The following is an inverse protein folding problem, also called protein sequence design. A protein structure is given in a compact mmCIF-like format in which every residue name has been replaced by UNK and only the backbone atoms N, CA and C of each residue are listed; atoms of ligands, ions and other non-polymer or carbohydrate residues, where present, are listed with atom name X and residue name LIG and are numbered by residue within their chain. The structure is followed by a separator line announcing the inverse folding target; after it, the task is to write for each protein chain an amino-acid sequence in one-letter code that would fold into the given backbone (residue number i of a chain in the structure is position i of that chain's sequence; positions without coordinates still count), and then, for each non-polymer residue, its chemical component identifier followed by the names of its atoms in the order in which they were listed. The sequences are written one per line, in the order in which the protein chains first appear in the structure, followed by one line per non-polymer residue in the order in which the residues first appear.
data_IF_534357192751
#
_entry.id   IF_534357192751
#
_cell.length_a   1.000
_cell.length_b   1.000
_cell.length_c   1.000
_cell.angle_alpha   90.00
_cell.angle_beta   90.00
_cell.angle_gamma   90.00
#
_symmetry.space_group_name_H-M   'P 1'
#
loop_
_entity.id
_entity.type
_entity.pdbx_description
1 polymer ?
2 non-polymer ?
3 non-polymer ?
4 water ?
#
# COMPACT_ATOMS: atom_id res chain seq x y z
N UNK A 6 15.07 26.11 5.26
CA UNK A 6 14.14 27.05 4.64
C UNK A 6 13.31 27.73 5.71
N UNK A 7 13.23 29.06 5.63
CA UNK A 7 12.41 29.82 6.55
C UNK A 7 10.93 29.56 6.30
N UNK A 8 10.07 29.82 7.29
CA UNK A 8 8.63 29.76 7.03
C UNK A 8 8.18 30.68 5.91
N UNK A 9 8.79 31.86 5.77
CA UNK A 9 8.42 32.79 4.72
C UNK A 9 8.54 32.15 3.35
N UNK A 10 9.69 31.52 3.08
CA UNK A 10 9.86 30.90 1.77
C UNK A 10 8.94 29.70 1.58
N UNK A 11 8.64 28.96 2.66
CA UNK A 11 7.77 27.81 2.54
C UNK A 11 6.32 28.25 2.29
N UNK A 12 5.92 29.39 2.87
CA UNK A 12 4.61 29.96 2.57
C UNK A 12 4.49 30.28 1.09
N UNK A 13 5.56 30.82 0.50
CA UNK A 13 5.56 31.12 -0.94
C UNK A 13 5.49 29.84 -1.77
N UNK A 14 6.31 28.84 -1.42
CA UNK A 14 6.25 27.56 -2.12
C UNK A 14 4.86 26.94 -2.01
N UNK A 15 4.24 27.07 -0.83
CA UNK A 15 2.91 26.53 -0.65
C UNK A 15 1.90 27.23 -1.56
N UNK A 16 1.95 28.58 -1.62
CA UNK A 16 1.09 29.32 -2.54
C UNK A 16 1.32 28.92 -3.99
N UNK A 17 2.57 28.62 -4.37
CA UNK A 17 2.85 28.21 -5.73
C UNK A 17 2.25 26.83 -6.01
N UNK A 18 2.33 25.91 -5.05
CA UNK A 18 1.74 24.60 -5.26
C UNK A 18 0.23 24.66 -5.31
N UNK A 19 -0.38 25.62 -4.61
CA UNK A 19 -1.84 25.74 -4.64
C UNK A 19 -2.32 26.14 -6.01
N UNK A 20 -1.56 27.00 -6.71
CA UNK A 20 -1.90 27.35 -8.08
C UNK A 20 -1.81 26.14 -9.00
N UNK A 21 -0.74 25.35 -8.87
CA UNK A 21 -0.62 24.13 -9.66
C UNK A 21 -1.72 23.14 -9.32
N UNK A 22 -2.15 23.08 -8.05
CA UNK A 22 -3.26 22.21 -7.68
C UNK A 22 -4.58 22.70 -8.28
N UNK A 23 -4.79 24.02 -8.30
CA UNK A 23 -6.00 24.55 -8.92
C UNK A 23 -6.01 24.29 -10.42
N UNK A 24 -4.85 24.33 -11.08
CA UNK A 24 -4.73 24.03 -12.50
C UNK A 24 -4.72 22.52 -12.79
N UNK A 25 -4.82 21.68 -11.75
CA UNK A 25 -4.96 20.23 -11.90
C UNK A 25 -3.69 19.59 -12.48
N UNK A 26 -2.53 20.10 -12.10
CA UNK A 26 -1.29 19.49 -12.55
C UNK A 26 -1.00 18.21 -11.77
N UNK A 27 -0.32 17.30 -12.44
CA UNK A 27 -0.04 15.99 -11.86
C UNK A 27 0.86 16.12 -10.64
N UNK A 28 0.51 15.42 -9.57
CA UNK A 28 1.29 15.47 -8.37
C UNK A 28 1.13 16.72 -7.56
N UNK A 29 0.29 17.67 -7.98
CA UNK A 29 0.21 18.92 -7.24
C UNK A 29 -0.49 18.74 -5.90
N UNK A 30 -1.46 17.83 -5.82
CA UNK A 30 -2.10 17.54 -4.54
C UNK A 30 -1.08 17.06 -3.52
N UNK A 31 -0.26 16.08 -3.90
CA UNK A 31 0.75 15.55 -3.00
C UNK A 31 1.78 16.61 -2.65
N UNK A 32 2.18 17.44 -3.62
CA UNK A 32 3.13 18.51 -3.36
C UNK A 32 2.58 19.54 -2.38
N UNK A 33 1.30 19.89 -2.52
CA UNK A 33 0.66 20.80 -1.59
C UNK A 33 0.65 20.23 -0.17
N UNK A 34 0.40 18.92 -0.04
CA UNK A 34 0.45 18.26 1.26
C UNK A 34 1.88 18.31 1.80
N UNK A 35 2.88 18.08 0.95
CA UNK A 35 4.26 18.07 1.42
C UNK A 35 4.69 19.44 1.91
N UNK A 36 4.31 20.50 1.18
CA UNK A 36 4.65 21.84 1.64
C UNK A 36 3.97 22.14 2.97
N UNK A 37 2.75 21.65 3.17
CA UNK A 37 2.09 21.92 4.44
C UNK A 37 2.84 21.28 5.60
N UNK A 38 3.35 20.05 5.40
CA UNK A 38 4.06 19.39 6.48
C UNK A 38 5.38 20.09 6.75
N UNK A 39 6.05 20.54 5.68
CA UNK A 39 7.27 21.32 5.88
C UNK A 39 6.97 22.61 6.63
N UNK A 40 5.85 23.25 6.31
CA UNK A 40 5.49 24.48 7.00
C UNK A 40 5.30 24.23 8.49
N UNK A 41 4.51 23.21 8.82
CA UNK A 41 4.33 22.82 10.23
C UNK A 41 5.68 22.59 10.90
N UNK A 42 6.57 21.85 10.26
CA UNK A 42 7.85 21.55 10.88
C UNK A 42 8.69 22.80 11.10
N UNK A 43 8.54 23.80 10.22
CA UNK A 43 9.30 25.03 10.37
C UNK A 43 8.74 25.97 11.43
N UNK A 44 7.52 25.76 11.89
CA UNK A 44 6.90 26.63 12.88
C UNK A 44 6.82 26.02 14.27
N UNK A 45 6.76 24.69 14.37
CA UNK A 45 6.54 24.01 15.64
C UNK A 45 7.76 24.09 16.55
N UNK A 46 7.52 24.42 17.82
CA UNK A 46 8.55 24.34 18.85
C UNK A 46 8.66 22.89 19.32
N UNK A 47 9.81 22.46 19.87
CA UNK A 47 9.98 21.04 20.23
C UNK A 47 8.89 20.49 21.15
N UNK A 48 8.33 21.29 22.07
CA UNK A 48 7.28 20.75 22.93
C UNK A 48 6.05 20.39 22.12
N UNK A 49 5.73 21.17 21.09
CA UNK A 49 4.59 20.82 20.22
C UNK A 49 4.89 19.60 19.38
N UNK A 50 6.13 19.45 18.91
CA UNK A 50 6.51 18.22 18.21
C UNK A 50 6.35 17.02 19.14
N UNK A 51 6.78 17.14 20.39
CA UNK A 51 6.60 16.03 21.34
C UNK A 51 5.12 15.71 21.53
N UNK A 52 4.29 16.74 21.75
CA UNK A 52 2.86 16.49 21.97
C UNK A 52 2.22 15.83 20.76
N UNK A 53 2.52 16.32 19.56
CA UNK A 53 1.89 15.74 18.37
C UNK A 53 2.37 14.31 18.16
N UNK A 54 3.69 14.09 18.18
CA UNK A 54 4.24 12.77 17.88
C UNK A 54 3.87 11.73 18.94
N UNK A 55 3.95 12.10 20.22
CA UNK A 55 3.82 11.14 21.30
C UNK A 55 2.49 11.18 22.04
N UNK A 56 1.67 12.22 21.85
CA UNK A 56 0.33 12.25 22.43
C UNK A 56 -0.76 12.16 21.38
N UNK A 57 -0.85 13.16 20.48
CA UNK A 57 -1.95 13.24 19.53
C UNK A 57 -2.02 11.99 18.66
N UNK A 58 -0.90 11.56 18.11
CA UNK A 58 -0.93 10.50 17.11
C UNK A 58 -1.19 9.13 17.75
N UNK A 59 -0.51 8.73 18.83
CA UNK A 59 -0.89 7.47 19.48
C UNK A 59 -2.33 7.46 19.95
N UNK A 60 -2.82 8.58 20.47
CA UNK A 60 -4.23 8.65 20.84
C UNK A 60 -5.12 8.52 19.61
N UNK A 61 -4.74 9.17 18.51
CA UNK A 61 -5.54 9.11 17.28
C UNK A 61 -5.61 7.70 16.74
N UNK A 62 -4.47 7.01 16.67
CA UNK A 62 -4.46 5.62 16.23
C UNK A 62 -5.36 4.76 17.09
N UNK A 63 -5.32 4.97 18.40
CA UNK A 63 -6.10 4.14 19.32
C UNK A 63 -7.60 4.39 19.15
N UNK A 64 -7.99 5.64 19.01
CA UNK A 64 -9.42 5.94 18.86
C UNK A 64 -9.93 5.42 17.52
N UNK A 65 -9.17 5.62 16.46
CA UNK A 65 -9.56 5.10 15.15
C UNK A 65 -9.72 3.58 15.24
N UNK A 66 -8.79 2.91 15.92
CA UNK A 66 -8.92 1.47 16.14
C UNK A 66 -10.17 1.14 16.94
N UNK A 67 -10.43 1.88 18.02
CA UNK A 67 -11.65 1.69 18.81
C UNK A 67 -12.90 1.92 17.96
N UNK A 68 -12.85 2.89 17.04
CA UNK A 68 -14.00 3.16 16.17
C UNK A 68 -14.44 1.92 15.39
N UNK A 69 -13.50 1.08 14.94
CA UNK A 69 -13.88 -0.11 14.18
C UNK A 69 -14.54 -1.18 15.06
N UNK A 70 -14.44 -1.07 16.38
CA UNK A 70 -15.10 -2.02 17.28
C UNK A 70 -16.53 -1.61 17.61
N UNK A 71 -16.89 -0.34 17.44
CA UNK A 71 -18.20 0.15 17.82
C UNK A 71 -18.97 0.72 16.63
N UNK A 72 -18.47 0.53 15.42
CA UNK A 72 -19.21 0.87 14.20
C UNK A 72 -19.41 2.37 14.06
N UNK A 73 -18.46 3.16 14.55
CA UNK A 73 -18.67 4.61 14.66
C UNK A 73 -18.72 5.28 13.29
N UNK A 74 -17.73 5.01 12.43
CA UNK A 74 -17.70 5.69 11.13
C UNK A 74 -18.89 5.29 10.27
N UNK A 75 -19.37 4.06 10.40
CA UNK A 75 -20.55 3.63 9.65
C UNK A 75 -21.79 4.41 10.09
N UNK A 76 -21.96 4.59 11.40
CA UNK A 76 -23.11 5.35 11.90
C UNK A 76 -23.08 6.79 11.42
N UNK A 77 -21.90 7.42 11.47
CA UNK A 77 -21.79 8.80 10.98
C UNK A 77 -22.01 8.87 9.47
N UNK A 78 -21.59 7.84 8.73
CA UNK A 78 -21.88 7.81 7.30
C UNK A 78 -23.38 7.75 7.05
N UNK A 79 -24.09 6.91 7.80
CA UNK A 79 -25.55 6.78 7.62
C UNK A 79 -26.30 8.06 7.98
N UNK A 80 -25.80 8.82 8.97
CA UNK A 80 -26.49 10.04 9.38
C UNK A 80 -26.40 11.13 8.32
N UNK A 81 -25.44 11.03 7.39
CA UNK A 81 -25.35 11.92 6.22
C UNK A 81 -25.26 13.36 6.72
N UNK A 82 -26.07 14.27 6.20
CA UNK A 82 -25.95 15.67 6.61
C UNK A 82 -26.63 15.99 7.93
N UNK A 83 -27.46 15.08 8.45
CA UNK A 83 -28.12 15.34 9.73
C UNK A 83 -27.13 15.22 10.90
N UNK A 84 -26.17 14.30 10.80
CA UNK A 84 -25.25 14.05 11.89
C UNK A 84 -25.93 13.40 13.08
N UNK A 85 -25.15 13.23 14.14
CA UNK A 85 -25.63 12.68 15.41
C UNK A 85 -24.96 13.43 16.54
N UNK A 86 -25.71 13.69 17.63
CA UNK A 86 -25.06 14.27 18.81
C UNK A 86 -24.43 13.15 19.65
N UNK A 87 -23.73 13.55 20.73
CA UNK A 87 -23.00 12.58 21.54
C UNK A 87 -23.95 11.58 22.18
N UNK A 88 -25.08 12.06 22.69
CA UNK A 88 -26.03 11.16 23.32
C UNK A 88 -26.55 10.11 22.34
N UNK A 89 -26.87 10.52 21.11
CA UNK A 89 -27.33 9.55 20.12
C UNK A 89 -26.22 8.56 19.75
N UNK A 90 -25.01 9.05 19.54
CA UNK A 90 -23.92 8.18 19.13
C UNK A 90 -23.48 7.26 20.25
N UNK A 91 -23.45 7.78 21.49
CA UNK A 91 -23.10 6.92 22.62
C UNK A 91 -24.11 5.80 22.77
N UNK A 92 -25.39 6.11 22.57
CA UNK A 92 -26.43 5.10 22.65
C UNK A 92 -26.26 4.04 21.57
N UNK A 93 -25.96 4.47 20.34
CA UNK A 93 -25.76 3.53 19.23
C UNK A 93 -24.50 2.68 19.44
N UNK A 94 -23.41 3.28 19.91
CA UNK A 94 -22.18 2.53 20.05
C UNK A 94 -22.10 1.75 21.36
N UNK A 95 -23.06 1.94 22.27
CA UNK A 95 -22.99 1.31 23.57
C UNK A 95 -21.90 1.84 24.47
N UNK A 96 -21.58 3.12 24.38
CA UNK A 96 -20.50 3.75 25.11
C UNK A 96 -21.04 4.73 26.14
N UNK A 97 -20.33 4.87 27.25
CA UNK A 97 -20.54 5.99 28.16
C UNK A 97 -20.54 7.30 27.37
N UNK A 98 -21.53 8.14 27.60
CA UNK A 98 -21.65 9.39 26.85
C UNK A 98 -20.43 10.28 27.10
N UNK A 99 -19.98 10.37 28.35
CA UNK A 99 -18.83 11.18 28.66
C UNK A 99 -17.57 10.64 27.99
N UNK A 100 -17.35 9.33 28.07
CA UNK A 100 -16.20 8.74 27.42
C UNK A 100 -16.26 8.96 25.91
N UNK A 101 -17.44 8.76 25.31
CA UNK A 101 -17.54 8.91 23.86
C UNK A 101 -17.19 10.34 23.44
N UNK A 102 -17.75 11.34 24.12
CA UNK A 102 -17.55 12.72 23.69
C UNK A 102 -16.07 13.11 23.75
N UNK A 103 -15.34 12.63 24.77
CA UNK A 103 -13.92 12.94 24.85
C UNK A 103 -13.15 12.33 23.69
N UNK A 104 -13.45 11.08 23.35
CA UNK A 104 -12.77 10.45 22.23
C UNK A 104 -13.15 11.11 20.91
N UNK A 105 -14.45 11.35 20.70
CA UNK A 105 -14.92 12.01 19.49
C UNK A 105 -14.32 13.41 19.33
N UNK A 106 -14.16 14.13 20.44
CA UNK A 106 -13.63 15.48 20.34
C UNK A 106 -12.18 15.46 19.88
N UNK A 107 -11.44 14.42 20.21
CA UNK A 107 -10.08 14.31 19.69
C UNK A 107 -10.10 14.03 18.18
N UNK A 108 -11.05 13.23 17.70
CA UNK A 108 -11.19 13.05 16.24
C UNK A 108 -11.51 14.37 15.55
N UNK A 109 -12.34 15.21 16.18
CA UNK A 109 -12.64 16.53 15.62
C UNK A 109 -11.39 17.38 15.59
N UNK A 110 -10.61 17.37 16.68
CA UNK A 110 -9.40 18.18 16.72
C UNK A 110 -8.35 17.68 15.75
N UNK A 111 -8.33 16.39 15.44
CA UNK A 111 -7.43 15.84 14.45
C UNK A 111 -8.02 15.87 13.03
N UNK A 112 -9.17 16.53 12.84
CA UNK A 112 -9.77 16.73 11.52
C UNK A 112 -10.22 15.42 10.86
N UNK A 113 -10.63 14.42 11.63
CA UNK A 113 -11.16 13.20 11.06
C UNK A 113 -12.69 13.27 10.87
N UNK A 114 -13.40 13.83 11.85
CA UNK A 114 -14.83 14.13 11.73
C UNK A 114 -15.00 15.60 12.07
N UNK A 115 -16.17 16.15 11.80
CA UNK A 115 -16.42 17.54 12.19
C UNK A 115 -17.52 17.61 13.24
N UNK A 116 -17.66 18.80 13.82
CA UNK A 116 -18.64 19.05 14.86
C UNK A 116 -19.16 20.48 14.76
N UNK A 117 -20.47 20.65 14.91
CA UNK A 117 -21.12 21.95 14.94
C UNK A 117 -22.29 21.87 15.91
N UNK A 118 -22.33 22.79 16.89
CA UNK A 118 -23.48 22.90 17.79
C UNK A 118 -23.74 21.58 18.52
N UNK A 119 -22.67 20.90 18.92
CA UNK A 119 -22.83 19.64 19.63
C UNK A 119 -23.24 18.46 18.78
N UNK A 120 -23.28 18.60 17.45
CA UNK A 120 -23.61 17.52 16.55
C UNK A 120 -22.34 17.09 15.83
N UNK A 121 -22.08 15.78 15.79
CA UNK A 121 -20.93 15.24 15.07
C UNK A 121 -21.34 14.83 13.65
N UNK A 122 -20.46 15.09 12.69
CA UNK A 122 -20.73 14.85 11.27
C UNK A 122 -19.60 14.04 10.65
N UNK A 123 -19.97 13.05 9.84
CA UNK A 123 -18.98 12.36 9.03
C UNK A 123 -18.35 13.27 8.00
N UNK A 124 -17.19 12.85 7.52
CA UNK A 124 -16.44 13.55 6.47
C UNK A 124 -16.13 12.57 5.35
N UNK A 125 -15.64 13.13 4.24
CA UNK A 125 -15.12 12.27 3.18
C UNK A 125 -14.13 11.25 3.72
N UNK A 126 -13.24 11.67 4.63
CA UNK A 126 -12.28 10.72 5.21
C UNK A 126 -13.00 9.66 6.04
N UNK A 127 -13.80 10.09 7.02
CA UNK A 127 -14.43 9.11 7.91
C UNK A 127 -15.41 8.22 7.15
N UNK A 128 -16.14 8.78 6.19
CA UNK A 128 -17.02 7.96 5.35
C UNK A 128 -16.21 6.93 4.57
N UNK A 129 -15.03 7.31 4.08
CA UNK A 129 -14.16 6.34 3.43
C UNK A 129 -13.66 5.27 4.37
N UNK A 130 -13.29 5.65 5.60
CA UNK A 130 -12.82 4.70 6.59
C UNK A 130 -13.92 3.74 7.06
N UNK A 131 -15.19 4.04 6.78
CA UNK A 131 -16.29 3.15 7.10
C UNK A 131 -16.31 1.87 6.25
N UNK A 132 -15.65 1.87 5.09
CA UNK A 132 -15.67 0.70 4.22
C UNK A 132 -14.93 -0.47 4.86
N UNK A 133 -15.39 -1.68 4.55
CA UNK A 133 -14.90 -2.88 5.24
C UNK A 133 -13.39 -3.06 5.08
N UNK A 134 -12.85 -2.74 3.90
CA UNK A 134 -11.42 -2.97 3.71
C UNK A 134 -10.60 -2.00 4.55
N UNK A 135 -11.04 -0.75 4.69
CA UNK A 135 -10.34 0.17 5.59
C UNK A 135 -10.53 -0.21 7.05
N UNK A 136 -11.70 -0.72 7.41
CA UNK A 136 -11.91 -1.21 8.77
C UNK A 136 -10.90 -2.28 9.12
N UNK A 137 -10.71 -3.26 8.23
CA UNK A 137 -9.75 -4.33 8.49
C UNK A 137 -8.31 -3.85 8.36
N UNK A 138 -8.04 -2.86 7.51
CA UNK A 138 -6.71 -2.25 7.49
C UNK A 138 -6.36 -1.66 8.84
N UNK A 139 -7.31 -0.94 9.45
CA UNK A 139 -7.06 -0.30 10.73
C UNK A 139 -6.76 -1.34 11.80
N UNK A 140 -7.54 -2.43 11.83
CA UNK A 140 -7.30 -3.48 12.82
C UNK A 140 -5.94 -4.12 12.60
N UNK A 141 -5.60 -4.44 11.34
CA UNK A 141 -4.29 -5.02 11.08
C UNK A 141 -3.17 -4.10 11.58
N UNK A 142 -3.22 -2.82 11.21
CA UNK A 142 -2.12 -1.94 11.53
C UNK A 142 -1.97 -1.73 13.04
N UNK A 143 -3.08 -1.58 13.75
CA UNK A 143 -2.98 -1.33 15.17
C UNK A 143 -2.64 -2.58 15.95
N UNK A 144 -3.12 -3.75 15.52
CA UNK A 144 -2.90 -4.97 16.28
C UNK A 144 -1.61 -5.69 15.89
N UNK A 145 -1.17 -5.58 14.64
CA UNK A 145 -0.01 -6.32 14.13
C UNK A 145 1.18 -5.40 13.89
N UNK A 146 1.00 -4.33 13.12
CA UNK A 146 2.12 -3.48 12.73
C UNK A 146 2.60 -2.61 13.88
N UNK A 147 1.67 -1.95 14.58
CA UNK A 147 2.04 -1.06 15.67
C UNK A 147 2.97 -1.70 16.70
N UNK A 148 2.70 -2.89 17.25
CA UNK A 148 3.67 -3.46 18.21
C UNK A 148 5.05 -3.66 17.62
N UNK A 149 5.15 -3.95 16.33
CA UNK A 149 6.46 -4.15 15.74
C UNK A 149 7.27 -2.86 15.75
N UNK A 150 6.66 -1.74 15.34
CA UNK A 150 7.35 -0.46 15.47
C UNK A 150 7.71 -0.17 16.92
N UNK A 151 6.81 -0.46 17.85
CA UNK A 151 7.11 -0.20 19.25
C UNK A 151 8.31 -0.96 19.75
N UNK A 152 8.64 -2.09 19.12
CA UNK A 152 9.77 -2.92 19.48
C UNK A 152 11.09 -2.48 18.87
N UNK A 153 11.10 -1.53 17.92
CA UNK A 153 12.34 -1.11 17.28
C UNK A 153 13.43 -0.68 18.26
N UNK A 154 13.18 0.23 19.22
CA UNK A 154 14.29 0.64 20.09
C UNK A 154 14.93 -0.51 20.83
N UNK A 155 14.12 -1.37 21.45
CA UNK A 155 14.68 -2.45 22.24
C UNK A 155 15.21 -3.58 21.36
N UNK A 156 14.61 -3.84 20.20
CA UNK A 156 15.11 -4.92 19.37
C UNK A 156 16.49 -4.59 18.83
N UNK A 157 16.66 -3.40 18.28
CA UNK A 157 17.95 -3.06 17.67
C UNK A 157 19.02 -2.83 18.71
N UNK A 158 18.65 -2.36 19.90
CA UNK A 158 19.64 -2.33 20.98
C UNK A 158 20.11 -3.74 21.31
N UNK A 159 19.19 -4.69 21.39
CA UNK A 159 19.56 -6.06 21.68
C UNK A 159 20.35 -6.75 20.58
N UNK A 160 20.09 -6.42 19.33
CA UNK A 160 20.78 -7.12 18.24
C UNK A 160 22.04 -6.37 17.79
N UNK A 161 22.47 -5.36 18.55
CA UNK A 161 23.68 -4.64 18.21
C UNK A 161 23.53 -3.63 17.08
N UNK A 162 22.30 -3.21 16.77
CA UNK A 162 22.02 -2.26 15.70
C UNK A 162 22.48 -2.78 14.34
N UNK A 163 22.09 -4.01 14.05
CA UNK A 163 22.42 -4.69 12.81
C UNK A 163 21.16 -4.86 11.95
N UNK A 164 21.34 -4.75 10.64
CA UNK A 164 20.28 -5.14 9.72
C UNK A 164 19.98 -6.63 9.94
N UNK A 165 18.69 -7.03 10.05
CA UNK A 165 18.36 -8.46 10.18
C UNK A 165 19.06 -9.34 9.15
N UNK A 166 19.92 -10.26 9.59
CA UNK A 166 20.73 -11.03 8.65
C UNK A 166 19.88 -11.98 7.81
N UNK A 167 19.01 -12.75 8.46
CA UNK A 167 18.11 -13.64 7.74
C UNK A 167 16.85 -12.95 7.27
N UNK A 168 16.48 -11.83 7.90
CA UNK A 168 15.28 -11.11 7.57
C UNK A 168 14.01 -11.80 8.03
N UNK A 169 13.84 -13.05 7.58
CA UNK A 169 12.58 -13.77 7.78
C UNK A 169 12.28 -13.99 9.26
N UNK A 170 13.24 -14.52 10.03
CA UNK A 170 12.96 -14.95 11.40
C UNK A 170 13.69 -14.17 12.48
N UNK A 171 14.51 -13.17 12.13
CA UNK A 171 15.38 -12.47 13.07
C UNK A 171 15.15 -10.96 13.05
N UNK A 172 13.89 -10.54 12.97
CA UNK A 172 13.57 -9.14 12.87
C UNK A 172 12.74 -8.63 14.03
N UNK A 173 12.41 -7.34 14.02
CA UNK A 173 11.57 -6.79 15.11
C UNK A 173 10.18 -7.42 15.16
N UNK A 174 9.63 -7.89 14.04
CA UNK A 174 8.32 -8.54 14.10
C UNK A 174 8.35 -9.71 15.08
N UNK A 175 9.36 -10.58 14.96
CA UNK A 175 9.45 -11.76 15.80
C UNK A 175 9.56 -11.40 17.27
N UNK A 176 10.27 -10.30 17.57
CA UNK A 176 10.45 -9.90 18.96
C UNK A 176 9.16 -9.30 19.52
N UNK A 177 8.51 -8.40 18.76
CA UNK A 177 7.27 -7.79 19.19
C UNK A 177 6.19 -8.81 19.49
N UNK A 178 6.06 -9.82 18.64
CA UNK A 178 4.98 -10.79 18.78
C UNK A 178 5.43 -12.06 19.48
N UNK A 179 6.70 -12.14 19.89
CA UNK A 179 7.21 -13.22 20.74
C UNK A 179 7.08 -14.58 20.06
N UNK A 180 7.50 -14.63 18.79
CA UNK A 180 7.52 -15.86 18.01
C UNK A 180 8.88 -15.97 17.33
N UNK A 181 9.19 -17.17 16.85
CA UNK A 181 10.39 -17.36 16.05
C UNK A 181 10.09 -17.73 14.60
N UNK A 182 8.85 -17.54 14.14
CA UNK A 182 8.44 -17.87 12.79
C UNK A 182 8.34 -16.60 11.95
N UNK A 183 8.33 -16.76 10.63
CA UNK A 183 8.24 -15.62 9.74
C UNK A 183 6.85 -14.98 9.78
N UNK A 184 6.82 -13.72 9.34
CA UNK A 184 5.55 -13.01 9.22
C UNK A 184 4.51 -13.74 8.37
N UNK A 185 4.82 -14.27 7.18
CA UNK A 185 3.80 -15.04 6.44
C UNK A 185 3.29 -16.25 7.21
N UNK A 186 4.18 -16.99 7.87
CA UNK A 186 3.75 -18.11 8.69
C UNK A 186 2.92 -17.66 9.89
N UNK A 187 3.26 -16.50 10.46
CA UNK A 187 2.47 -15.99 11.56
C UNK A 187 1.05 -15.68 11.11
N UNK A 188 0.90 -15.10 9.91
CA UNK A 188 -0.45 -14.75 9.45
C UNK A 188 -1.30 -15.99 9.29
N UNK A 189 -0.75 -17.03 8.67
CA UNK A 189 -1.47 -18.28 8.48
C UNK A 189 -1.90 -18.86 9.83
N UNK A 190 -1.06 -18.71 10.85
CA UNK A 190 -1.41 -19.20 12.16
C UNK A 190 -2.27 -18.29 13.02
N UNK A 191 -2.62 -17.09 12.58
CA UNK A 191 -3.30 -16.14 13.45
C UNK A 191 -4.49 -15.49 12.74
N UNK A 192 -5.58 -16.24 12.53
CA UNK A 192 -6.83 -15.60 12.13
C UNK A 192 -7.27 -14.57 13.16
N UNK A 193 -7.96 -13.51 12.72
CA UNK A 193 -8.41 -13.24 11.35
C UNK A 193 -7.42 -12.39 10.59
N UNK A 194 -6.16 -12.29 11.02
CA UNK A 194 -5.28 -11.27 10.47
C UNK A 194 -4.82 -11.58 9.05
N UNK A 195 -4.82 -12.85 8.64
CA UNK A 195 -4.46 -13.15 7.25
C UNK A 195 -5.49 -12.58 6.30
N UNK A 196 -6.78 -12.82 6.57
CA UNK A 196 -7.78 -12.25 5.70
C UNK A 196 -7.88 -10.73 5.88
N UNK A 197 -7.57 -10.20 7.08
CA UNK A 197 -7.46 -8.75 7.21
C UNK A 197 -6.38 -8.21 6.29
N UNK A 198 -5.23 -8.90 6.26
CA UNK A 198 -4.14 -8.51 5.36
C UNK A 198 -4.60 -8.44 3.91
N UNK A 199 -5.37 -9.45 3.48
CA UNK A 199 -5.79 -9.49 2.08
C UNK A 199 -6.74 -8.34 1.75
N UNK A 200 -7.61 -7.96 2.70
CA UNK A 200 -8.45 -6.77 2.50
C UNK A 200 -7.61 -5.51 2.44
N UNK A 201 -6.63 -5.42 3.35
CA UNK A 201 -5.67 -4.34 3.43
C UNK A 201 -4.95 -4.08 2.11
N UNK A 202 -4.64 -5.13 1.35
CA UNK A 202 -3.90 -4.91 0.11
C UNK A 202 -4.68 -4.10 -0.92
N UNK A 203 -6.01 -4.11 -0.85
CA UNK A 203 -6.81 -3.24 -1.70
C UNK A 203 -6.95 -1.83 -1.13
N UNK A 204 -6.44 -1.56 0.08
CA UNK A 204 -6.58 -0.23 0.63
C UNK A 204 -5.28 0.56 0.76
N UNK A 205 -4.12 -0.09 0.91
CA UNK A 205 -2.92 0.63 1.37
C UNK A 205 -2.48 1.73 0.39
N UNK A 206 -2.77 1.59 -0.91
CA UNK A 206 -2.43 2.66 -1.85
C UNK A 206 -3.63 3.07 -2.72
N UNK A 207 -4.85 2.71 -2.31
CA UNK A 207 -6.06 3.07 -3.04
C UNK A 207 -6.20 4.58 -3.21
N UNK A 208 -6.81 4.99 -4.33
CA UNK A 208 -6.99 6.40 -4.63
C UNK A 208 -5.79 7.07 -5.26
N UNK A 209 -4.76 6.37 -5.50
CA UNK A 209 -3.56 6.87 -6.18
C UNK A 209 -3.54 6.41 -7.63
N UNK A 210 -2.98 7.21 -8.54
CA UNK A 210 -2.88 6.77 -9.94
C UNK A 210 -2.20 5.41 -10.04
N UNK A 211 -2.76 4.54 -10.84
CA UNK A 211 -2.20 3.22 -11.11
C UNK A 211 -1.17 3.29 -12.23
N UNK A 212 -0.32 2.27 -12.27
CA UNK A 212 0.69 2.15 -13.32
C UNK A 212 0.08 2.26 -14.71
N UNK A 213 -1.13 1.75 -14.92
CA UNK A 213 -1.73 1.72 -16.24
C UNK A 213 -2.55 2.97 -16.56
N UNK A 214 -2.55 3.98 -15.69
CA UNK A 214 -3.33 5.19 -15.93
C UNK A 214 -2.67 6.07 -16.99
N UNK A 215 -3.45 7.03 -17.49
CA UNK A 215 -2.96 7.97 -18.49
C UNK A 215 -1.69 8.68 -18.03
N UNK A 216 -0.70 8.73 -18.91
CA UNK A 216 0.51 9.44 -18.58
C UNK A 216 1.50 8.67 -17.72
N UNK A 217 1.18 7.44 -17.35
CA UNK A 217 2.09 6.58 -16.61
C UNK A 217 2.67 5.55 -17.58
N UNK A 218 2.23 4.31 -17.50
CA UNK A 218 2.85 3.34 -18.43
C UNK A 218 2.01 3.24 -19.71
N UNK A 219 2.64 3.26 -20.90
CA UNK A 219 1.87 3.16 -22.17
C UNK A 219 1.41 1.74 -22.50
N UNK A 220 0.36 1.32 -21.79
CA UNK A 220 -0.17 -0.03 -21.93
C UNK A 220 -0.55 -0.31 -23.38
N UNK A 221 -1.28 0.62 -24.00
CA UNK A 221 -1.75 0.38 -25.35
C UNK A 221 -0.59 0.24 -26.32
N UNK A 222 0.38 1.14 -26.26
CA UNK A 222 1.46 1.09 -27.23
C UNK A 222 2.38 -0.11 -27.01
N UNK A 223 2.62 -0.51 -25.76
CA UNK A 223 3.60 -1.55 -25.46
C UNK A 223 3.01 -2.96 -25.39
N UNK A 224 1.76 -3.11 -24.96
CA UNK A 224 1.16 -4.42 -24.74
C UNK A 224 0.12 -4.75 -25.80
N UNK A 225 -0.88 -3.88 -25.99
CA UNK A 225 -1.99 -4.18 -26.89
C UNK A 225 -1.55 -4.10 -28.35
N UNK A 226 -0.81 -3.08 -28.70
CA UNK A 226 -0.14 -3.03 -29.99
C UNK A 226 0.86 -4.19 -30.08
N UNK A 227 0.66 -5.06 -31.06
CA UNK A 227 1.53 -6.22 -31.23
C UNK A 227 1.10 -7.45 -30.46
N UNK A 228 -0.01 -7.38 -29.72
CA UNK A 228 -0.54 -8.59 -29.09
C UNK A 228 -0.76 -9.63 -30.18
N UNK A 229 -0.35 -10.85 -29.91
CA UNK A 229 -0.34 -11.94 -30.89
C UNK A 229 -0.92 -13.19 -30.24
N UNK A 230 -2.20 -13.46 -30.52
CA UNK A 230 -2.86 -14.65 -30.00
C UNK A 230 -2.24 -15.94 -30.49
N UNK A 231 -1.53 -15.91 -31.62
CA UNK A 231 -0.80 -17.08 -32.08
C UNK A 231 0.42 -17.38 -31.21
N UNK A 232 0.94 -16.39 -30.48
CA UNK A 232 1.99 -16.66 -29.50
C UNK A 232 1.38 -17.22 -28.22
N UNK A 233 0.36 -16.56 -27.70
CA UNK A 233 -0.39 -16.98 -26.52
C UNK A 233 -1.68 -16.17 -26.47
N UNK A 234 -2.75 -16.79 -25.97
CA UNK A 234 -3.99 -16.04 -25.78
C UNK A 234 -4.03 -15.28 -24.45
N UNK A 235 -2.92 -15.16 -23.74
CA UNK A 235 -2.89 -14.48 -22.45
C UNK A 235 -2.27 -13.10 -22.61
N UNK A 236 -3.03 -12.06 -22.22
CA UNK A 236 -2.56 -10.69 -22.30
C UNK A 236 -1.70 -10.32 -21.09
N UNK A 237 -2.16 -10.64 -19.88
CA UNK A 237 -1.46 -10.18 -18.71
C UNK A 237 -1.67 -11.18 -17.58
N UNK A 238 -0.56 -11.54 -16.92
CA UNK A 238 -0.57 -12.35 -15.69
C UNK A 238 -0.18 -11.42 -14.56
N UNK A 239 -1.02 -11.32 -13.52
CA UNK A 239 -0.68 -10.60 -12.28
C UNK A 239 -0.17 -11.60 -11.24
N UNK A 240 1.15 -11.63 -11.07
CA UNK A 240 1.81 -12.59 -10.19
C UNK A 240 1.82 -12.04 -8.77
N UNK A 241 1.08 -12.68 -7.87
CA UNK A 241 0.92 -12.16 -6.52
C UNK A 241 -0.06 -11.03 -6.42
N UNK A 242 -1.15 -11.05 -7.20
CA UNK A 242 -2.03 -9.91 -7.29
C UNK A 242 -3.13 -9.82 -6.23
N UNK A 243 -2.99 -10.57 -5.15
CA UNK A 243 -3.97 -10.44 -4.08
C UNK A 243 -5.32 -10.96 -4.50
N UNK A 244 -6.37 -10.27 -4.06
CA UNK A 244 -7.70 -10.68 -4.45
C UNK A 244 -8.08 -10.19 -5.85
N UNK A 245 -7.20 -9.50 -6.55
CA UNK A 245 -7.45 -9.14 -7.93
C UNK A 245 -7.81 -7.70 -8.19
N UNK A 246 -7.66 -6.82 -7.21
CA UNK A 246 -8.10 -5.44 -7.38
C UNK A 246 -7.31 -4.74 -8.50
N UNK A 247 -5.99 -4.99 -8.60
CA UNK A 247 -5.19 -4.38 -9.66
C UNK A 247 -5.57 -4.93 -11.03
N UNK A 248 -5.68 -6.26 -11.15
CA UNK A 248 -5.96 -6.81 -12.47
C UNK A 248 -7.37 -6.47 -12.92
N UNK A 249 -8.32 -6.31 -12.00
CA UNK A 249 -9.67 -5.92 -12.37
C UNK A 249 -9.69 -4.49 -12.88
N UNK A 250 -8.93 -3.61 -12.23
CA UNK A 250 -8.79 -2.24 -12.71
C UNK A 250 -8.23 -2.22 -14.11
N UNK A 251 -7.20 -3.03 -14.37
CA UNK A 251 -6.65 -3.13 -15.73
C UNK A 251 -7.73 -3.52 -16.74
N UNK A 252 -8.50 -4.56 -16.44
CA UNK A 252 -9.50 -5.02 -17.41
C UNK A 252 -10.56 -3.98 -17.71
N UNK A 253 -11.02 -3.26 -16.68
CA UNK A 253 -12.04 -2.25 -16.90
C UNK A 253 -11.53 -1.06 -17.72
N UNK A 254 -10.22 -0.85 -17.77
CA UNK A 254 -9.64 0.28 -18.48
C UNK A 254 -9.31 -0.04 -19.93
N UNK A 255 -9.14 -1.31 -20.28
CA UNK A 255 -8.66 -1.69 -21.60
C UNK A 255 -9.57 -2.73 -22.25
N UNK A 256 -10.86 -2.68 -21.93
CA UNK A 256 -11.88 -3.51 -22.54
C UNK A 256 -12.33 -2.91 -23.87
N UNK A 257 -12.70 -3.74 -24.87
CA UNK A 257 -12.65 -5.22 -24.92
C UNK A 257 -11.22 -5.78 -24.90
N UNK A 258 -10.96 -6.78 -24.07
CA UNK A 258 -9.60 -7.27 -23.95
C UNK A 258 -9.25 -8.21 -25.11
N UNK A 259 -8.09 -8.06 -25.73
CA UNK A 259 -7.70 -8.99 -26.80
C UNK A 259 -7.27 -10.35 -26.28
N UNK A 260 -6.93 -10.49 -24.99
CA UNK A 260 -6.49 -11.77 -24.47
C UNK A 260 -6.87 -11.91 -23.01
N UNK A 261 -6.46 -13.02 -22.43
CA UNK A 261 -6.91 -13.35 -21.09
C UNK A 261 -6.14 -12.56 -20.04
N UNK A 262 -6.79 -12.39 -18.88
CA UNK A 262 -6.17 -11.87 -17.67
C UNK A 262 -6.12 -13.00 -16.65
N UNK A 263 -4.92 -13.29 -16.14
CA UNK A 263 -4.71 -14.37 -15.20
C UNK A 263 -4.18 -13.78 -13.89
N UNK A 264 -4.91 -14.01 -12.80
CA UNK A 264 -4.47 -13.66 -11.46
C UNK A 264 -3.80 -14.85 -10.81
N UNK A 265 -2.63 -14.65 -10.21
CA UNK A 265 -1.92 -15.71 -9.50
C UNK A 265 -1.64 -15.29 -8.06
N UNK A 266 -2.05 -16.12 -7.09
CA UNK A 266 -1.68 -15.87 -5.70
C UNK A 266 -1.79 -17.18 -4.91
N UNK A 267 -1.74 -17.06 -3.58
CA UNK A 267 -1.89 -18.20 -2.68
C UNK A 267 -3.33 -18.71 -2.68
N UNK A 268 -3.46 -20.01 -2.43
CA UNK A 268 -4.78 -20.62 -2.39
C UNK A 268 -5.70 -19.93 -1.38
N UNK A 269 -5.18 -19.57 -0.19
CA UNK A 269 -6.05 -18.92 0.78
C UNK A 269 -6.51 -17.54 0.30
N UNK A 270 -5.74 -16.89 -0.58
CA UNK A 270 -6.17 -15.63 -1.18
C UNK A 270 -7.22 -15.89 -2.26
N UNK A 271 -6.92 -16.79 -3.20
CA UNK A 271 -7.85 -17.11 -4.27
C UNK A 271 -9.18 -17.56 -3.70
N UNK A 272 -9.15 -18.39 -2.66
CA UNK A 272 -10.40 -18.94 -2.12
C UNK A 272 -11.23 -17.88 -1.39
N UNK A 273 -10.65 -16.74 -1.05
CA UNK A 273 -11.39 -15.66 -0.37
C UNK A 273 -11.99 -14.64 -1.33
N UNK A 274 -11.74 -14.76 -2.63
CA UNK A 274 -12.30 -13.83 -3.61
C UNK A 274 -13.80 -14.05 -3.70
N UNK A 275 -14.61 -13.02 -3.47
CA UNK A 275 -16.07 -13.19 -3.58
C UNK A 275 -16.51 -13.39 -5.01
N UNK A 276 -17.57 -14.19 -5.19
CA UNK A 276 -18.07 -14.48 -6.53
C UNK A 276 -18.53 -13.19 -7.23
N UNK A 277 -18.30 -13.16 -8.55
CA UNK A 277 -18.74 -12.02 -9.36
C UNK A 277 -18.86 -12.49 -10.80
N UNK A 278 -20.07 -12.45 -11.36
CA UNK A 278 -20.27 -12.87 -12.73
C UNK A 278 -19.61 -11.93 -13.74
N UNK A 279 -19.36 -10.68 -13.36
CA UNK A 279 -18.71 -9.73 -14.25
C UNK A 279 -17.19 -9.78 -14.15
N UNK A 280 -16.64 -10.78 -13.45
CA UNK A 280 -15.19 -10.86 -13.29
C UNK A 280 -14.53 -11.06 -14.64
N UNK A 281 -13.49 -10.28 -14.91
CA UNK A 281 -12.81 -10.34 -16.20
C UNK A 281 -11.49 -11.08 -16.15
N UNK A 282 -11.14 -11.70 -15.02
CA UNK A 282 -9.89 -12.42 -14.87
C UNK A 282 -10.16 -13.84 -14.40
N UNK A 283 -9.17 -14.71 -14.59
CA UNK A 283 -9.21 -16.09 -14.07
C UNK A 283 -8.34 -16.15 -12.83
N UNK A 284 -8.92 -16.58 -11.72
CA UNK A 284 -8.22 -16.63 -10.45
C UNK A 284 -7.56 -18.00 -10.31
N UNK A 285 -6.25 -18.03 -10.10
CA UNK A 285 -5.50 -19.29 -10.10
C UNK A 285 -4.47 -19.27 -8.99
N UNK A 286 -4.21 -20.46 -8.45
CA UNK A 286 -3.20 -20.63 -7.40
C UNK A 286 -1.84 -20.79 -8.06
N UNK A 287 -0.84 -20.09 -7.54
CA UNK A 287 0.53 -20.27 -8.01
C UNK A 287 1.46 -19.87 -6.88
N UNK A 288 2.61 -20.52 -6.82
CA UNK A 288 3.67 -20.20 -5.85
C UNK A 288 4.80 -19.49 -6.59
N UNK A 289 5.07 -18.23 -6.21
CA UNK A 289 6.10 -17.43 -6.89
C UNK A 289 7.49 -18.04 -6.79
N UNK A 290 7.68 -19.05 -5.94
CA UNK A 290 8.94 -19.74 -5.83
C UNK A 290 9.00 -21.02 -6.65
N UNK A 291 8.05 -21.21 -7.56
CA UNK A 291 8.13 -22.24 -8.58
C UNK A 291 8.13 -21.58 -9.95
N UNK A 292 8.49 -22.34 -10.99
CA UNK A 292 8.52 -21.80 -12.34
C UNK A 292 7.14 -21.33 -12.76
N UNK A 293 7.10 -20.17 -13.43
CA UNK A 293 5.88 -19.61 -13.98
C UNK A 293 5.21 -20.60 -14.94
N UNK A 294 3.97 -21.03 -14.67
CA UNK A 294 3.33 -22.02 -15.56
C UNK A 294 2.68 -21.44 -16.81
N UNK A 295 2.29 -20.16 -16.79
CA UNK A 295 1.65 -19.57 -17.97
C UNK A 295 2.75 -19.14 -18.93
N UNK A 296 2.83 -19.80 -20.09
CA UNK A 296 3.95 -19.64 -21.02
C UNK A 296 3.64 -18.58 -22.06
N UNK A 297 4.59 -17.67 -22.29
CA UNK A 297 4.61 -16.78 -23.44
C UNK A 297 3.50 -15.74 -23.42
N UNK A 298 3.01 -15.36 -22.24
CA UNK A 298 2.04 -14.27 -22.15
C UNK A 298 2.68 -12.95 -22.60
N UNK A 299 1.81 -12.01 -22.99
CA UNK A 299 2.27 -10.70 -23.44
C UNK A 299 2.89 -9.88 -22.31
N UNK A 300 2.45 -10.07 -21.07
CA UNK A 300 2.98 -9.32 -19.95
C UNK A 300 2.87 -10.14 -18.67
N UNK A 301 3.89 -10.03 -17.83
CA UNK A 301 3.89 -10.56 -16.47
C UNK A 301 4.07 -9.36 -15.56
N UNK A 302 3.13 -9.18 -14.65
CA UNK A 302 3.07 -8.00 -13.80
C UNK A 302 3.23 -8.43 -12.34
N UNK A 303 4.08 -7.70 -11.59
CA UNK A 303 4.15 -7.86 -10.14
C UNK A 303 4.10 -6.50 -9.48
N UNK A 304 3.35 -6.40 -8.39
CA UNK A 304 3.18 -5.17 -7.64
C UNK A 304 3.45 -5.47 -6.17
N UNK A 305 4.45 -4.80 -5.58
CA UNK A 305 4.76 -4.99 -4.16
C UNK A 305 4.93 -6.46 -3.80
N UNK A 306 5.73 -7.18 -4.56
CA UNK A 306 5.95 -8.59 -4.23
C UNK A 306 7.41 -8.83 -3.88
N UNK A 307 8.39 -8.73 -4.79
CA UNK A 307 9.79 -8.98 -4.37
C UNK A 307 10.34 -7.95 -3.38
N UNK A 308 9.70 -6.80 -3.20
CA UNK A 308 10.21 -5.86 -2.20
C UNK A 308 10.14 -6.43 -0.79
N UNK A 309 9.38 -7.50 -0.57
CA UNK A 309 9.29 -8.09 0.74
C UNK A 309 10.28 -9.21 0.99
N UNK A 310 11.24 -9.40 0.08
CA UNK A 310 12.16 -10.53 0.13
C UNK A 310 13.59 -10.03 0.00
N UNK A 311 14.51 -10.73 0.69
CA UNK A 311 15.94 -10.49 0.54
C UNK A 311 16.42 -10.78 -0.88
N UNK A 312 17.69 -10.43 -1.14
CA UNK A 312 18.22 -10.45 -2.51
C UNK A 312 18.13 -11.83 -3.14
N UNK A 313 18.57 -12.87 -2.41
CA UNK A 313 18.52 -14.22 -2.94
C UNK A 313 17.10 -14.62 -3.31
N UNK A 314 16.12 -14.30 -2.45
CA UNK A 314 14.74 -14.67 -2.75
C UNK A 314 14.16 -13.80 -3.86
N UNK A 315 14.49 -12.51 -3.89
CA UNK A 315 14.01 -11.65 -4.97
C UNK A 315 14.53 -12.13 -6.31
N UNK A 316 15.79 -12.57 -6.36
CA UNK A 316 16.35 -13.06 -7.62
C UNK A 316 15.57 -14.29 -8.09
N UNK A 317 15.27 -15.21 -7.16
CA UNK A 317 14.51 -16.40 -7.50
C UNK A 317 13.11 -16.05 -8.00
N UNK A 318 12.45 -15.08 -7.38
CA UNK A 318 11.11 -14.70 -7.81
C UNK A 318 11.14 -14.19 -9.25
N UNK A 319 12.14 -13.37 -9.58
CA UNK A 319 12.23 -12.86 -10.94
C UNK A 319 12.74 -13.94 -11.90
N UNK A 320 13.72 -14.75 -11.48
CA UNK A 320 14.23 -15.80 -12.36
C UNK A 320 13.16 -16.82 -12.72
N UNK A 321 12.22 -17.08 -11.82
CA UNK A 321 11.17 -18.06 -12.09
C UNK A 321 10.24 -17.62 -13.21
N UNK A 322 10.23 -16.35 -13.59
CA UNK A 322 9.50 -15.94 -14.79
C UNK A 322 10.25 -16.31 -16.06
N UNK A 323 11.57 -16.39 -16.00
CA UNK A 323 12.38 -16.42 -17.22
C UNK A 323 12.02 -17.60 -18.12
N UNK A 324 11.82 -18.83 -17.63
CA UNK A 324 11.48 -19.93 -18.55
C UNK A 324 10.17 -19.74 -19.30
N UNK A 325 9.30 -18.84 -18.85
CA UNK A 325 8.02 -18.64 -19.49
C UNK A 325 8.04 -17.51 -20.52
N UNK A 326 9.10 -16.73 -20.57
CA UNK A 326 9.10 -15.53 -21.41
C UNK A 326 9.33 -15.90 -22.86
N UNK A 327 8.52 -15.33 -23.77
CA UNK A 327 8.78 -15.44 -25.20
C UNK A 327 9.71 -14.32 -25.62
N UNK A 328 10.88 -14.67 -26.14
CA UNK A 328 11.86 -13.65 -26.52
C UNK A 328 11.25 -12.72 -27.55
N UNK A 329 11.48 -11.41 -27.37
CA UNK A 329 10.97 -10.41 -28.27
C UNK A 329 9.50 -10.10 -28.12
N UNK A 330 8.82 -10.73 -27.15
CA UNK A 330 7.37 -10.64 -27.09
C UNK A 330 6.87 -10.39 -25.67
N UNK A 331 7.39 -11.13 -24.69
CA UNK A 331 6.88 -11.05 -23.33
C UNK A 331 7.55 -9.91 -22.59
N UNK A 332 6.74 -9.02 -22.01
CA UNK A 332 7.20 -7.94 -21.14
C UNK A 332 7.11 -8.39 -19.69
N UNK A 333 8.09 -7.97 -18.88
CA UNK A 333 8.03 -8.12 -17.43
C UNK A 333 7.80 -6.73 -16.86
N UNK A 334 6.77 -6.58 -16.04
CA UNK A 334 6.37 -5.27 -15.54
C UNK A 334 6.43 -5.32 -14.03
N UNK A 335 7.46 -4.70 -13.46
CA UNK A 335 7.70 -4.71 -12.03
C UNK A 335 7.25 -3.37 -11.45
N UNK A 336 6.16 -3.39 -10.67
CA UNK A 336 5.57 -2.18 -10.10
C UNK A 336 6.05 -2.08 -8.65
N UNK A 337 7.16 -1.36 -8.44
CA UNK A 337 7.80 -1.28 -7.13
C UNK A 337 8.35 0.11 -6.88
N UNK A 338 8.53 0.43 -5.61
CA UNK A 338 9.20 1.66 -5.21
C UNK A 338 10.66 1.61 -5.65
N UNK A 339 11.12 2.68 -6.25
CA UNK A 339 12.53 2.84 -6.58
C UNK A 339 13.03 4.00 -5.72
N UNK A 340 13.86 3.67 -4.74
CA UNK A 340 14.32 4.64 -3.77
C UNK A 340 15.38 5.53 -4.39
N UNK A 341 15.16 6.84 -4.32
CA UNK A 341 16.18 7.84 -4.63
C UNK A 341 16.79 8.27 -3.30
N UNK A 342 18.03 7.85 -3.02
CA UNK A 342 18.54 8.09 -1.68
C UNK A 342 19.02 9.52 -1.46
N UNK A 343 19.29 10.27 -2.52
CA UNK A 343 19.57 11.70 -2.37
C UNK A 343 18.31 12.52 -2.10
N UNK A 344 17.12 12.02 -2.47
CA UNK A 344 15.85 12.72 -2.31
C UNK A 344 14.90 11.82 -1.53
N UNK A 345 15.03 11.78 -0.21
CA UNK A 345 14.15 10.91 0.59
C UNK A 345 12.74 11.46 0.67
N UNK A 346 11.76 10.58 0.50
CA UNK A 346 10.35 10.96 0.53
C UNK A 346 9.57 9.98 1.37
N UNK A 347 8.56 10.50 2.05
CA UNK A 347 7.73 9.72 2.97
C UNK A 347 7.19 8.46 2.32
N UNK A 348 6.72 8.56 1.08
CA UNK A 348 6.10 7.37 0.46
C UNK A 348 7.10 6.23 0.31
N UNK A 349 8.39 6.54 0.20
CA UNK A 349 9.38 5.49 0.09
C UNK A 349 9.90 5.03 1.46
N UNK A 350 10.13 5.95 2.40
CA UNK A 350 10.61 5.53 3.72
C UNK A 350 9.54 4.81 4.52
N UNK A 351 8.27 5.24 4.39
CA UNK A 351 7.13 4.52 4.94
C UNK A 351 7.19 3.04 4.63
N UNK A 352 7.15 2.71 3.34
CA UNK A 352 7.11 1.32 2.93
C UNK A 352 8.39 0.61 3.32
N UNK A 353 9.53 1.31 3.26
CA UNK A 353 10.80 0.72 3.68
C UNK A 353 10.73 0.24 5.12
N UNK A 354 10.24 1.08 6.02
CA UNK A 354 10.16 0.69 7.43
C UNK A 354 9.05 -0.33 7.66
N UNK A 355 7.98 -0.30 6.87
CA UNK A 355 6.99 -1.37 6.93
C UNK A 355 7.63 -2.70 6.54
N UNK A 356 8.44 -2.72 5.48
CA UNK A 356 9.15 -3.95 5.12
C UNK A 356 10.06 -4.42 6.25
N UNK A 357 10.80 -3.51 6.86
CA UNK A 357 11.64 -3.89 7.98
C UNK A 357 10.82 -4.44 9.15
N UNK A 358 9.68 -3.80 9.44
CA UNK A 358 8.91 -4.16 10.61
C UNK A 358 8.12 -5.46 10.45
N UNK A 359 7.89 -5.94 9.24
CA UNK A 359 7.12 -7.16 9.03
C UNK A 359 7.99 -8.27 8.44
N UNK A 360 8.68 -7.98 7.35
CA UNK A 360 9.43 -8.98 6.60
C UNK A 360 10.93 -8.95 6.91
N UNK A 361 11.38 -8.00 7.71
CA UNK A 361 12.80 -7.74 7.83
C UNK A 361 13.50 -7.43 6.52
N UNK A 362 12.79 -6.88 5.53
CA UNK A 362 13.28 -6.60 4.18
C UNK A 362 13.43 -5.07 3.96
N UNK A 363 13.49 -4.64 2.69
CA UNK A 363 13.79 -3.24 2.41
C UNK A 363 13.35 -2.84 1.00
N UNK A 364 13.15 -1.54 0.82
CA UNK A 364 12.96 -1.00 -0.51
C UNK A 364 14.32 -0.81 -1.19
N UNK A 365 14.31 -0.79 -2.52
CA UNK A 365 15.55 -0.84 -3.28
C UNK A 365 15.70 0.37 -4.18
N UNK A 366 16.96 0.76 -4.39
CA UNK A 366 17.34 1.77 -5.37
C UNK A 366 17.30 1.20 -6.77
N UNK A 367 17.43 2.09 -7.76
CA UNK A 367 17.48 1.64 -9.15
C UNK A 367 18.68 0.73 -9.40
N UNK A 368 19.85 1.08 -8.85
CA UNK A 368 20.99 0.20 -9.00
C UNK A 368 20.76 -1.14 -8.31
N UNK A 369 20.05 -1.14 -7.17
CA UNK A 369 19.70 -2.39 -6.50
C UNK A 369 18.84 -3.28 -7.40
N UNK A 370 17.80 -2.70 -8.02
CA UNK A 370 16.89 -3.49 -8.86
C UNK A 370 17.59 -4.03 -10.09
N UNK A 371 18.40 -3.19 -10.72
CA UNK A 371 19.15 -3.63 -11.91
C UNK A 371 20.04 -4.82 -11.58
N UNK A 372 20.70 -4.78 -10.42
CA UNK A 372 21.53 -5.92 -10.00
C UNK A 372 20.69 -7.18 -9.81
N UNK A 373 19.49 -7.03 -9.24
CA UNK A 373 18.65 -8.20 -9.01
C UNK A 373 18.12 -8.75 -10.33
N UNK A 374 17.65 -7.87 -11.21
CA UNK A 374 17.14 -8.34 -12.48
C UNK A 374 18.25 -8.97 -13.32
N UNK A 375 19.45 -8.39 -13.30
CA UNK A 375 20.57 -8.97 -14.05
C UNK A 375 20.90 -10.37 -13.55
N UNK A 376 21.00 -10.54 -12.23
CA UNK A 376 21.25 -11.87 -11.67
C UNK A 376 20.10 -12.83 -12.01
N UNK A 377 18.89 -12.33 -12.21
CA UNK A 377 17.78 -13.20 -12.58
C UNK A 377 17.79 -13.59 -14.04
N UNK A 378 18.56 -12.91 -14.88
CA UNK A 378 18.51 -13.12 -16.32
C UNK A 378 17.67 -12.12 -17.08
N UNK A 379 17.37 -10.96 -16.52
CA UNK A 379 16.53 -9.95 -17.14
C UNK A 379 17.34 -8.68 -17.31
N UNK A 380 16.87 -7.80 -18.20
CA UNK A 380 17.50 -6.51 -18.39
C UNK A 380 16.42 -5.44 -18.45
N UNK A 381 16.71 -4.26 -17.91
CA UNK A 381 15.73 -3.17 -17.87
C UNK A 381 15.60 -2.56 -19.26
N UNK A 382 14.36 -2.32 -19.67
CA UNK A 382 14.08 -1.60 -20.91
C UNK A 382 13.87 -0.12 -20.65
N UNK A 383 13.02 0.21 -19.66
CA UNK A 383 12.69 1.58 -19.30
C UNK A 383 12.06 1.55 -17.93
N UNK A 384 12.17 2.67 -17.22
CA UNK A 384 11.55 2.85 -15.91
C UNK A 384 10.62 4.04 -16.01
N UNK A 385 9.37 3.85 -15.61
CA UNK A 385 8.35 4.89 -15.70
C UNK A 385 7.95 5.33 -14.30
N UNK A 386 7.77 6.62 -14.10
CA UNK A 386 7.26 7.12 -12.83
C UNK A 386 6.16 8.15 -13.08
N UNK A 387 5.51 8.56 -12.00
CA UNK A 387 4.40 9.50 -12.06
C UNK A 387 4.47 10.39 -10.83
N UNK A 388 4.32 11.71 -11.00
CA UNK A 388 4.42 12.64 -9.85
C UNK A 388 3.44 12.25 -8.74
N UNK A 389 3.96 12.19 -7.52
CA UNK A 389 3.13 11.89 -6.36
C UNK A 389 2.82 10.41 -6.14
N UNK A 390 3.20 9.52 -7.05
CA UNK A 390 2.94 8.08 -6.89
C UNK A 390 4.18 7.43 -6.30
N UNK A 391 3.99 6.56 -5.31
CA UNK A 391 5.13 5.96 -4.60
C UNK A 391 5.94 5.05 -5.51
N UNK A 392 5.26 4.16 -6.24
CA UNK A 392 5.88 3.14 -7.06
C UNK A 392 6.27 3.66 -8.44
N UNK A 393 7.32 3.06 -8.98
CA UNK A 393 7.62 3.15 -10.40
C UNK A 393 7.14 1.88 -11.10
N UNK A 394 7.29 1.89 -12.42
CA UNK A 394 6.99 0.73 -13.25
C UNK A 394 8.27 0.41 -14.03
N UNK A 395 8.93 -0.68 -13.66
CA UNK A 395 10.13 -1.11 -14.38
C UNK A 395 9.70 -2.11 -15.43
N UNK A 396 9.94 -1.79 -16.70
CA UNK A 396 9.73 -2.76 -17.75
C UNK A 396 11.05 -3.49 -18.03
N UNK A 397 11.05 -4.81 -17.91
CA UNK A 397 12.22 -5.61 -18.17
C UNK A 397 11.92 -6.62 -19.28
N UNK A 398 12.96 -7.30 -19.73
CA UNK A 398 12.86 -8.30 -20.77
C UNK A 398 13.99 -9.31 -20.61
N UNK A 399 13.93 -10.40 -21.36
CA UNK A 399 15.01 -11.38 -21.37
C UNK A 399 16.34 -10.70 -21.71
N UNK A 400 17.33 -10.91 -20.84
CA UNK A 400 18.68 -10.44 -21.14
C UNK A 400 19.26 -11.14 -22.37
X LIG B 1 -0.09 -7.28 -5.54
X LIG B 1 -1.01 -6.92 -4.46
X LIG B 1 -0.64 -7.62 -3.15
X LIG B 1 0.76 -7.27 -2.64
X LIG B 1 1.10 -8.01 -1.02
X LIG B 1 -1.05 -5.40 -4.20
X LIG B 1 -2.09 -4.85 -3.79
X LIG B 1 -0.03 -4.71 -4.37
X LIG B 1 2.08 -9.42 -1.60
X LIG B 1 1.28 -10.55 -2.24
X LIG B 1 2.15 -11.64 -2.53
X LIG B 1 0.18 -11.12 -1.35
X LIG B 1 -1.02 -11.14 -2.09
X LIG B 1 0.65 -12.55 -1.04
X LIG B 1 -0.38 -13.49 -0.85
X LIG B 1 1.52 -12.87 -2.24
X LIG B 1 2.48 -13.95 -1.99
X LIG B 1 3.38 -14.03 -0.97
X LIG B 1 4.08 -15.17 -1.09
X LIG B 1 3.64 -15.85 -2.17
X LIG B 1 4.00 -17.08 -2.75
X LIG B 1 4.96 -17.84 -2.22
X LIG B 1 3.35 -17.48 -3.90
X LIG B 1 2.36 -16.70 -4.44
X LIG B 1 2.01 -15.50 -3.86
X LIG B 1 2.64 -15.07 -2.75
X LIG C 1 3.46 -11.62 2.69
X LIG C 1 5.42 -9.49 0.12
X LIG C 1 1.78 -13.51 2.69
X LIG C 1 0.59 -12.71 3.10
X LIG C 1 0.91 -15.82 3.39
X LIG C 1 3.95 -6.50 2.64
X LIG C 1 4.39 -9.03 2.35
X LIG C 1 4.65 -9.87 1.35
X LIG C 1 4.17 -11.30 1.39
X LIG C 1 3.01 -13.04 2.67
X LIG C 1 2.05 -4.06 0.39
X LIG C 1 1.50 -14.94 2.29
X LIG C 1 3.45 -5.83 1.52
X LIG C 1 0.69 -17.26 2.97
X LIG C 1 2.58 -4.74 1.63
X LIG C 1 2.23 -4.32 2.89
X LIG C 1 2.72 -4.94 4.01
X LIG C 1 3.59 -6.03 3.90
X LIG C 1 1.35 -3.20 3.33
X LIG C 1 2.18 -4.27 5.20
X LIG C 1 4.94 -7.64 2.50
X LIG C 1 4.08 -6.65 4.99
X LIG C 1 3.79 -6.26 0.28
X LIG C 1 1.44 -3.22 4.77
X LIG C 1 2.28 -4.50 6.37
X LIG C 1 1.65 -18.06 3.12
X LIG C 1 -0.43 -17.59 2.48
#
# INVERSE_FOLDING_TARGET
GAMGAASPASIIQELASAAKQYENNESGAREALIAQSRALIASLEVPSEFIQHTFWSQPALSAIVRLATDVNLFQYLKDAQEEGLNAEALASKTGMDVSLFARLARHLVAMNVITSRNGVFYGTALSNGLAAENYQQSIRFCHDVSRPSFGAFPSFFKGNGYKTPALGTTDGPFQSAHKVDISFPQWLVGNPPYLQYFNSYMSAYRAGKPNWCDNGFYPVADRLLNGFDASVSDVLLVDVGGGRGHDIATFGSQFSPLPGRLVLQDREQVINSIPADESRQFEATTHDIFTTQPVKHARAYYMHSVPHGFGDEDAVKIMANLVPALAKGYSRVLLNEIVVDEERPVMSATNMDLIMLAHMGAKERTEADWRSILTRAGLKVVNIYSYPGVAESLIEAELA
SAH N CA CB CG SD C O OXT C5' C4' O4' C3' O3' C2' O2' C1' N9 C8 N7 C5 C6 N6 N1 C2 N3 C4
A1LWC C13 C15 C17 C19 C20 C1 C10 C11 C12 C14 C16 C18 C2 C21 C3 C4 C5 C6 C7 C8 C9 O1 O2 O3 O4 O5 O6
#
